data_IF_411836758677
#
_entry.id   IF_411836758677
#
_cell.length_a   1.000
_cell.length_b   1.000
_cell.length_c   1.000
_cell.angle_alpha   90.00
_cell.angle_beta   90.00
_cell.angle_gamma   90.00
#
_symmetry.space_group_name_H-M   'P 1'
#
loop_
_entity.id
_entity.type
_entity.pdbx_description
1 polymer ?
#
# COMPACT_ATOMS: atom_id res chain seq x y z
N UNK A 1 7.85 11.95 1.08
CA UNK A 1 7.97 11.13 1.26
C UNK A 1 9.53 11.53 1.31
N UNK A 2 10.61 10.43 2.36
CA UNK A 2 11.75 10.56 2.69
C UNK A 2 12.65 9.76 1.98
N UNK A 3 13.74 10.40 1.28
CA UNK A 3 15.03 9.59 0.34
C UNK A 3 15.19 8.33 0.41
N UNK A 4 15.13 7.76 1.90
CA UNK A 4 15.47 6.52 2.53
C UNK A 4 13.85 5.51 1.94
N UNK A 5 12.79 5.94 2.28
CA UNK A 5 11.62 5.37 1.80
C UNK A 5 11.69 5.00 0.35
N UNK A 6 12.07 6.30 -0.66
CA UNK A 6 12.01 5.77 -2.02
C UNK A 6 12.97 4.75 -2.31
N UNK A 7 14.19 4.89 -1.96
CA UNK A 7 15.11 4.20 -2.42
C UNK A 7 14.80 2.59 -1.61
N UNK A 8 13.69 2.70 -0.84
CA UNK A 8 13.28 1.37 -0.54
C UNK A 8 12.52 0.50 -1.69
N UNK A 9 11.61 1.62 -1.71
CA UNK A 9 10.21 1.61 -2.41
C UNK A 9 10.97 0.62 -4.23
N UNK A 10 11.58 1.48 -4.66
CA UNK A 10 12.55 1.63 -5.98
C UNK A 10 13.34 0.26 -5.96
N UNK A 11 13.53 -0.74 -4.83
CA UNK A 11 14.47 -1.77 -4.43
C UNK A 11 12.94 -2.46 -4.76
N UNK A 12 12.20 -2.93 -4.16
CA UNK A 12 11.15 -3.52 -4.33
C UNK A 12 10.47 -3.65 -5.09
N UNK A 13 10.21 -2.70 -6.37
CA UNK A 13 9.69 -2.62 -7.52
C UNK A 13 10.90 -3.38 -8.39
N UNK A 14 11.98 -2.66 -7.90
CA UNK A 14 13.21 -3.71 -8.87
C UNK A 14 13.06 -5.27 -9.19
N UNK A 15 12.79 -5.66 -7.88
CA UNK A 15 12.88 -7.39 -7.49
C UNK A 15 11.09 -7.94 -8.07
N UNK A 16 10.21 -6.92 -7.61
CA UNK A 16 9.07 -7.04 -8.17
C UNK A 16 8.60 -6.91 -9.75
N UNK A 17 10.01 -6.45 -10.56
CA UNK A 17 10.03 -6.61 -12.22
C UNK A 17 10.77 -7.53 -12.57
N UNK A 18 11.74 -8.01 -11.96
CA UNK A 18 12.42 -9.60 -12.05
C UNK A 18 11.55 -10.76 -12.07
N UNK A 19 10.96 -10.79 -10.90
CA UNK A 19 9.85 -11.90 -10.61
C UNK A 19 9.16 -11.82 -11.43
N UNK A 20 8.49 -10.57 -12.00
CA UNK A 20 7.26 -10.66 -12.95
C UNK A 20 7.71 -11.14 -14.78
N UNK A 21 9.19 -10.67 -14.93
CA UNK A 21 9.71 -11.51 -15.75
C UNK A 21 10.36 -13.16 -15.92
N UNK A 22 10.92 -13.55 -15.10
CA UNK A 22 10.90 -14.56 -14.97
C UNK A 22 9.41 -15.58 -14.63
N UNK A 23 8.76 -15.37 -14.29
CA UNK A 23 7.71 -15.96 -14.32
C UNK A 23 6.45 -15.75 -15.28
N UNK A 24 6.94 -15.11 -16.41
CA UNK A 24 6.10 -14.97 -17.65
C UNK A 24 5.68 -16.30 -18.53
N UNK A 25 6.47 -17.05 -18.23
CA UNK A 25 5.96 -18.46 -18.49
C UNK A 25 4.76 -19.22 -17.57
N UNK A 26 4.17 -18.33 -16.20
CA UNK A 26 3.64 -18.89 -15.38
C UNK A 26 2.32 -18.21 -14.79
N UNK A 27 1.90 -17.12 -15.80
CA UNK A 27 0.47 -16.33 -15.67
C UNK A 27 -0.65 -16.46 -14.67
N UNK A 28 -0.85 -17.87 -14.71
CA UNK A 28 -1.69 -18.36 -13.62
C UNK A 28 -1.47 -17.89 -12.27
N UNK A 29 -0.08 -17.69 -11.94
CA UNK A 29 0.14 -17.66 -10.42
C UNK A 29 0.33 -16.12 -9.62
N UNK A 30 0.50 -15.08 -10.74
CA UNK A 30 0.69 -14.10 -10.35
C UNK A 30 -0.25 -12.74 -10.66
N UNK A 31 -0.33 -11.78 -9.83
CA UNK A 31 -0.67 -10.45 -9.60
C UNK A 31 0.32 -9.55 -10.32
N UNK A 32 0.20 -9.49 -11.51
CA UNK A 32 0.72 -8.21 -12.05
C UNK A 32 1.25 -7.06 -11.10
N UNK A 33 2.37 -6.27 -11.19
CA UNK A 33 2.80 -4.81 -11.09
C UNK A 33 2.28 -4.00 -12.05
N UNK A 34 1.02 -3.35 -11.99
CA UNK A 34 0.59 -2.70 -12.67
C UNK A 34 1.48 -0.32 -12.57
N UNK A 35 2.06 0.18 -13.32
CA UNK A 35 2.35 1.06 -12.76
C UNK A 35 1.34 2.01 -13.53
N UNK A 36 0.48 2.88 -13.65
CA UNK A 36 -0.04 3.93 -14.42
C UNK A 36 0.83 5.60 -13.87
N UNK A 37 -0.07 6.66 -14.44
CA UNK A 37 0.16 7.65 -13.96
C UNK A 37 -0.98 8.31 -14.10
N UNK A 38 -0.97 8.99 -12.21
CA UNK A 38 -2.05 9.80 -12.08
C UNK A 38 -1.50 11.02 -12.28
N UNK A 39 -2.80 12.63 -12.02
CA UNK A 39 -2.49 13.44 -11.47
C UNK A 39 -3.06 14.02 -10.20
N UNK A 40 -2.04 15.07 -9.88
CA UNK A 40 -2.86 15.49 -8.13
C UNK A 40 -4.84 15.86 -8.47
N UNK A 41 -5.06 15.82 -10.14
CA UNK A 41 -6.68 16.40 -10.43
C UNK A 41 -7.20 15.16 -9.70
N UNK A 42 -6.55 13.62 -9.49
CA UNK A 42 -7.23 12.70 -9.53
C UNK A 42 -7.29 12.10 -8.36
N UNK A 43 -6.63 12.73 -7.54
CA UNK A 43 -6.14 12.50 -5.87
C UNK A 43 -7.21 13.80 -5.74
N UNK A 44 -7.50 14.59 -5.67
CA UNK A 44 -8.56 15.56 -4.85
C UNK A 44 -9.73 15.11 -5.58
N UNK A 45 -9.99 14.52 -6.77
CA UNK A 45 -11.28 14.05 -6.99
C UNK A 45 -12.03 12.41 -6.18
N UNK A 46 -10.38 12.22 -5.46
CA UNK A 46 -11.13 11.01 -4.56
C UNK A 46 -11.41 11.59 -3.47
N UNK A 47 -10.64 12.61 -2.92
CA UNK A 47 -10.60 12.97 -1.81
C UNK A 47 -12.26 13.87 -1.75
N UNK A 48 -12.55 14.64 -2.39
CA UNK A 48 -13.75 15.30 -2.51
C UNK A 48 -14.89 13.80 -2.74
N UNK A 49 -14.99 12.68 -3.76
CA UNK A 49 -15.73 12.25 -3.43
C UNK A 49 -16.11 11.27 -2.43
N UNK A 50 -14.94 11.08 -1.58
CA UNK A 50 -15.30 10.23 -0.61
C UNK A 50 -15.44 10.85 1.03
N UNK A 51 -14.93 12.16 0.54
CA UNK A 51 -14.87 13.34 1.70
C UNK A 51 -13.38 12.80 3.10
N UNK A 52 -12.62 12.31 2.34
CA UNK A 52 -11.50 11.84 2.89
C UNK A 52 -10.20 12.63 3.01
N UNK A 53 -9.15 12.71 3.49
CA UNK A 53 -8.03 13.34 3.43
C UNK A 53 -6.91 12.10 2.95
N UNK A 54 -5.98 11.94 1.90
CA UNK A 54 -5.10 11.14 1.67
C UNK A 54 -3.86 11.79 2.53
N UNK A 55 -3.40 11.42 3.05
CA UNK A 55 -2.11 11.40 4.28
C UNK A 55 -1.18 11.94 3.59
N UNK A 56 0.01 12.37 3.84
CA UNK A 56 0.80 13.22 2.74
C UNK A 56 1.95 11.91 2.20
N UNK A 57 2.40 11.17 3.14
CA UNK A 57 3.25 10.32 2.39
C UNK A 57 2.38 9.33 1.69
N UNK A 58 1.67 8.92 1.55
CA UNK A 58 0.35 8.19 1.08
C UNK A 58 0.71 8.97 -0.50
N UNK A 59 0.05 10.15 -0.36
CA UNK A 59 -0.08 10.87 -1.72
C UNK A 59 1.10 10.81 -2.29
N UNK A 60 2.73 11.22 -1.85
CA UNK A 60 3.71 11.34 -2.63
C UNK A 60 4.09 9.87 -3.07
N UNK A 61 3.77 8.47 -2.44
CA UNK A 61 3.42 7.65 -3.00
C UNK A 61 3.08 6.93 -4.45
N UNK A 62 1.62 7.66 -4.38
CA UNK A 62 0.82 7.33 -5.38
C UNK A 62 1.26 8.34 -6.88
N UNK A 63 1.72 9.98 -6.15
CA UNK A 63 2.46 10.85 -7.47
C UNK A 63 3.65 9.69 -7.94
N UNK A 64 4.78 9.58 -7.10
CA UNK A 64 6.14 8.97 -7.71
C UNK A 64 5.48 7.75 -8.38
N UNK A 65 4.73 6.65 -8.16
CA UNK A 65 4.50 5.44 -8.09
C UNK A 65 3.64 4.84 -8.41
N UNK A 66 2.37 5.37 -8.33
CA UNK A 66 0.98 5.36 -9.49
C UNK A 66 0.49 3.54 -9.82
N UNK A 67 0.83 2.58 -8.63
CA UNK A 67 0.57 1.66 -8.98
C UNK A 67 -1.22 1.65 -8.96
N UNK A 68 -1.51 0.72 -10.44
CA UNK A 68 -2.80 0.21 -10.52
C UNK A 68 -2.82 -1.17 -9.48
N UNK A 69 -1.93 -1.76 -9.00
CA UNK A 69 -1.72 -3.05 -8.87
C UNK A 69 -0.47 -3.11 -8.23
N UNK A 70 0.17 -3.03 -6.71
CA UNK A 70 1.06 -3.23 -6.11
C UNK A 70 0.97 -4.57 -4.98
N UNK A 71 1.33 -5.84 -5.11
CA UNK A 71 1.20 -6.45 -4.91
C UNK A 71 3.18 -7.26 -4.36
N UNK A 72 2.78 -7.49 -2.99
CA UNK A 72 4.28 -8.16 -2.38
C UNK A 72 3.79 -8.62 -1.03
N UNK A 73 4.02 -10.23 -1.29
CA UNK A 73 4.02 -11.17 -0.70
C UNK A 73 2.27 -11.51 -0.23
N UNK A 74 2.07 -11.30 0.79
CA UNK A 74 0.52 -11.06 1.03
C UNK A 74 -0.11 -9.56 1.25
N UNK A 75 0.30 -9.24 1.30
CA UNK A 75 0.02 -7.52 0.89
C UNK A 75 -0.24 -6.99 -0.34
N UNK A 76 -1.78 -6.16 -0.77
CA UNK A 76 -1.66 -5.33 -1.29
C UNK A 76 -1.43 -3.93 -1.25
N UNK A 77 -0.53 -3.20 -1.71
CA UNK A 77 -0.68 -1.49 -1.78
C UNK A 77 -1.20 -1.12 -2.57
N UNK A 78 -2.06 -0.10 -1.90
CA UNK A 78 -2.94 0.53 -2.78
C UNK A 78 -2.44 1.89 -3.36
N UNK A 79 -2.56 2.02 -4.99
CA UNK A 79 -2.20 3.21 -5.18
C UNK A 79 -4.05 3.56 -5.24
N UNK A 80 -4.52 4.41 -6.54
CA UNK A 80 -5.48 5.19 -5.85
C UNK A 80 -6.57 4.71 -6.42
N UNK A 81 -6.46 4.25 -7.99
CA UNK A 81 -7.47 3.18 -8.32
C UNK A 81 -7.96 2.08 -7.59
N UNK A 82 -7.09 1.40 -6.69
CA UNK A 82 -7.05 0.05 -5.84
C UNK A 82 -7.87 0.79 -4.76
N UNK A 83 -7.13 1.85 -4.08
CA UNK A 83 -7.83 2.71 -3.07
C UNK A 83 -9.11 3.25 -2.99
N UNK A 84 -9.80 3.46 -4.30
CA UNK A 84 -10.74 4.13 -4.87
C UNK A 84 -11.91 2.94 -4.84
N UNK A 85 -11.14 1.66 -5.35
CA UNK A 85 -12.43 0.43 -4.99
C UNK A 85 -12.69 -0.09 -3.98
N UNK A 86 -11.51 -0.35 -3.15
CA UNK A 86 -11.52 -0.81 -1.95
C UNK A 86 -12.44 0.50 -1.26
N UNK A 87 -12.46 1.78 -0.74
CA UNK A 87 -13.63 2.79 -0.36
C UNK A 87 -15.02 2.45 -0.88
N UNK A 88 -15.25 1.68 -2.13
CA UNK A 88 -16.39 1.57 -2.35
C UNK A 88 -16.94 0.23 -2.11
N UNK A 89 -16.24 -0.83 -1.68
CA UNK A 89 -16.35 -2.19 -1.92
C UNK A 89 -16.44 -2.94 -0.65
N UNK A 90 -15.46 -2.31 0.71
CA UNK A 90 -14.71 -3.24 1.62
C UNK A 90 -14.30 -2.53 2.51
N UNK A 91 -14.30 -1.13 2.70
CA UNK A 91 -13.54 -0.51 3.67
C UNK A 91 -14.59 -0.12 4.46
N UNK A 92 -14.17 -0.62 6.05
CA UNK A 92 -15.78 0.05 6.70
C UNK A 92 -15.89 1.19 6.95
N UNK A 93 -17.25 1.70 6.99
CA UNK A 93 -17.27 3.35 7.30
C UNK A 93 -16.77 3.59 8.60
N UNK A 94 -16.80 2.79 9.34
CA UNK A 94 -16.42 2.97 10.86
C UNK A 94 -14.59 3.39 10.84
N UNK A 95 -14.16 2.24 9.97
CA UNK A 95 -12.20 2.92 9.77
C UNK A 95 -12.73 4.42 9.16
N UNK A 96 -12.86 5.08 8.45
CA UNK A 96 -13.17 6.39 7.79
C UNK A 96 -13.51 7.07 9.01
N UNK A 97 -14.96 7.06 9.77
CA UNK A 97 -15.40 7.83 10.65
C UNK A 97 -14.36 8.14 11.90
N UNK A 98 -13.58 7.21 11.99
CA UNK A 98 -12.30 7.21 12.77
C UNK A 98 -11.25 7.86 12.83
N UNK A 99 -11.39 8.46 11.28
CA UNK A 99 -10.07 9.13 10.63
C UNK A 99 -8.65 8.62 10.28
N UNK A 100 -9.13 7.63 10.08
CA UNK A 100 -7.96 6.70 9.59
C UNK A 100 -8.15 6.22 7.98
N UNK A 101 -7.29 5.91 6.91
CA UNK A 101 -7.14 5.83 5.54
C UNK A 101 -6.13 4.75 5.31
N UNK A 102 -6.81 3.36 4.97
CA UNK A 102 -6.22 2.16 4.83
C UNK A 102 -4.98 2.57 3.46
N UNK A 103 -3.54 2.50 3.57
CA UNK A 103 -3.18 2.41 2.36
C UNK A 103 -2.18 1.17 1.81
N UNK A 104 -2.30 -0.20 2.58
CA UNK A 104 -2.51 -1.52 2.45
C UNK A 104 -3.38 -2.10 3.13
N UNK A 105 -3.11 -3.85 2.78
CA UNK A 105 -4.32 -4.28 3.24
C UNK A 105 -4.34 -5.88 2.20
N UNK A 106 -5.16 -6.93 2.84
CA UNK A 106 -5.69 -8.23 1.92
C UNK A 106 -6.80 -8.99 3.41
N UNK A 107 -7.90 -9.24 3.08
CA UNK A 107 -8.79 -9.93 3.62
C UNK A 107 -8.99 -9.07 4.85
N UNK A 108 -9.46 -7.96 4.20
CA UNK A 108 -10.41 -7.35 5.59
C UNK A 108 -9.17 -6.48 6.53
N UNK A 109 -7.89 -6.99 6.93
CA UNK A 109 -7.43 -6.31 7.22
C UNK A 109 -6.15 -5.39 6.63
N UNK A 110 -6.35 -4.21 7.50
CA UNK A 110 -5.51 -2.85 6.82
C UNK A 110 -4.69 -2.21 7.80
N UNK A 111 -3.74 -2.10 6.70
CA UNK A 111 -2.37 -0.89 7.76
C UNK A 111 -2.75 0.59 6.93
N UNK A 112 -2.91 0.98 8.17
CA UNK A 112 -3.30 2.53 7.94
C UNK A 112 -2.75 3.88 8.21
N UNK A 113 -2.79 4.77 7.41
CA UNK A 113 -2.39 6.46 8.32
C UNK A 113 -3.56 7.17 8.56
N UNK A 114 -3.09 7.95 9.33
CA UNK A 114 -4.12 9.29 9.96
C UNK A 114 -4.63 9.95 9.00
N UNK A 115 -5.58 10.27 8.61
CA UNK A 115 -6.00 11.48 7.73
C UNK A 115 -6.39 12.99 8.38
N UNK A 116 -5.92 12.97 9.80
CA UNK A 116 -6.30 14.01 10.69
C UNK A 116 -4.32 14.39 10.23
N UNK A 117 -3.87 13.62 10.79
CA UNK A 117 -2.03 14.33 10.94
C UNK A 117 -1.36 13.57 9.23
N UNK A 118 -0.21 15.01 9.39
CA UNK A 118 0.50 14.03 8.42
C UNK A 118 1.81 13.32 9.46
N UNK A 119 1.54 13.03 10.18
CA UNK A 119 2.03 12.08 10.77
C UNK A 119 2.74 10.74 9.99
N UNK A 120 3.73 10.14 9.79
CA UNK A 120 4.13 8.98 9.21
C UNK A 120 3.45 7.68 10.19
N UNK A 121 2.80 7.73 10.96
CA UNK A 121 2.67 6.72 11.81
C UNK A 121 2.04 5.77 11.05
N UNK A 122 1.94 4.52 11.17
CA UNK A 122 1.31 3.31 10.68
C UNK A 122 0.29 2.83 11.72
N UNK A 123 -0.87 2.80 11.77
CA UNK A 123 -1.95 1.83 12.57
C UNK A 123 -2.18 0.81 11.96
N UNK A 124 -3.02 -0.26 12.69
CA UNK A 124 -3.23 -1.71 12.23
C UNK A 124 -5.17 -1.90 12.49
N UNK A 125 -5.43 -2.16 11.78
CA UNK A 125 -7.30 -2.65 11.76
C UNK A 125 -7.45 -3.79 11.64
N UNK A 126 -7.97 -4.62 12.65
CA UNK A 126 -8.24 -6.14 12.38
C UNK A 126 -9.76 -5.79 12.28
N UNK A 127 -9.93 -6.73 11.28
CA UNK A 127 -11.45 -6.87 10.78
C UNK A 127 -12.40 -7.80 11.83
N UNK A 128 -11.64 -9.34 12.22
CA UNK A 128 -12.04 -9.95 13.38
C UNK A 128 -12.35 -9.15 14.79
N UNK A 129 -11.37 -8.06 15.35
CA UNK A 129 -11.64 -7.66 16.58
C UNK A 129 -12.43 -6.49 16.05
N UNK A 130 -12.41 -5.53 15.02
CA UNK A 130 -13.10 -4.69 14.86
C UNK A 130 -12.48 -3.67 15.67
N UNK A 131 -11.21 -3.09 15.55
CA UNK A 131 -10.06 -2.27 16.37
C UNK A 131 -9.22 -1.81 15.54
N UNK A 132 -8.37 -0.96 16.32
CA UNK A 132 -7.66 0.18 15.54
C UNK A 132 -6.60 -0.06 16.61
N UNK A 133 -5.20 -0.65 16.29
CA UNK A 133 -4.17 -0.40 16.99
C UNK A 133 -2.69 0.49 16.49
N UNK A 134 -2.07 0.93 17.31
CA UNK A 134 -0.55 1.26 16.80
C UNK A 134 0.45 0.39 16.48
N UNK A 135 0.97 0.03 15.22
CA UNK A 135 1.77 -1.50 14.54
C UNK A 135 3.39 -1.06 15.22
N UNK A 136 3.46 0.40 15.30
CA UNK A 136 4.68 0.81 15.98
C UNK A 136 5.56 0.97 14.78
N UNK A 137 4.94 0.86 13.41
CA UNK A 137 5.70 1.51 12.37
C UNK A 137 5.33 2.81 11.88
N UNK A 138 6.39 3.16 10.56
CA UNK A 138 6.36 4.17 10.24
C UNK A 138 5.87 3.56 8.50
N UNK A 139 5.23 4.58 7.66
CA UNK A 139 5.50 4.76 6.43
C UNK A 139 6.17 4.07 5.99
N UNK A 140 7.42 4.92 6.27
CA UNK A 140 8.91 4.10 5.52
C UNK A 140 9.31 2.87 6.43
N UNK A 141 9.28 2.47 7.46
CA UNK A 141 9.44 1.22 8.32
C UNK A 141 8.80 0.07 7.80
N UNK A 142 7.49 0.25 7.47
CA UNK A 142 6.94 -0.72 6.68
C UNK A 142 7.08 -1.16 5.14
N UNK A 143 7.40 -0.48 4.55
CA UNK A 143 8.22 -1.09 3.71
C UNK A 143 9.33 -1.47 3.30
N UNK A 144 10.48 -0.95 4.54
CA UNK A 144 11.75 -1.65 4.77
C UNK A 144 11.61 -3.30 5.36
N UNK A 145 10.76 -3.67 6.33
CA UNK A 145 9.95 -4.80 6.72
C UNK A 145 9.20 -5.51 5.57
N UNK A 146 8.77 -5.09 4.63
CA UNK A 146 8.52 -5.58 3.28
C UNK A 146 9.90 -6.17 2.64
N UNK A 147 10.29 -5.02 2.19
CA UNK A 147 11.77 -6.17 1.74
C UNK A 147 12.37 -6.86 2.32
N UNK A 148 12.73 -6.26 3.09
CA UNK A 148 13.63 -7.88 4.16
C UNK A 148 12.63 -8.96 3.98
N UNK A 149 11.46 -8.87 4.55
CA UNK A 149 10.53 -10.06 4.60
C UNK A 149 10.25 -10.78 3.19
N UNK A 150 10.80 -9.91 1.71
CA UNK A 150 10.82 -10.58 0.64
C UNK A 150 12.27 -11.21 0.25
N UNK A 151 13.45 -10.76 0.32
CA UNK A 151 14.35 -11.47 0.57
C UNK A 151 14.64 -12.28 1.08
N UNK A 152 14.69 -12.33 2.59
CA UNK A 152 14.73 -13.72 3.63
C UNK A 152 13.54 -15.01 2.49
N UNK A 153 12.03 -14.55 2.09
CA UNK A 153 11.92 -15.71 1.40
C UNK A 153 12.42 -16.14 0.20
N UNK A 154 12.91 -15.14 -0.44
CA UNK A 154 14.05 -15.64 -2.10
C UNK A 154 14.95 -16.53 -1.35
N UNK A 155 15.24 -16.36 -0.36
CA UNK A 155 17.06 -16.92 -0.02
C UNK A 155 16.43 -18.45 0.37
N UNK A 156 15.41 -18.62 1.04
CA UNK A 156 14.67 -19.61 1.48
C UNK A 156 14.23 -20.69 0.03
N UNK A 157 13.88 -20.24 -1.03
CA UNK A 157 13.57 -20.95 -1.91
C UNK A 157 14.36 -21.42 -2.92
N UNK A 158 15.87 -20.59 -2.74
CA UNK A 158 16.91 -20.69 -3.28
C UNK A 158 17.87 -22.12 -2.95
N UNK A 159 17.54 -22.87 -1.48
CA UNK A 159 17.99 -23.36 -1.01
C UNK A 159 17.10 -24.92 -1.26
#
# INVERSE_FOLDING_TARGET
MNKETEETVDKIISILKQDNEELKEFPSIMLPLILTTYKETDLLAVEKKYNIRIPKSHRDFIERYSPERFHIMFTDIYGISSLEKELEDYIPDELLKEGYLPFAGSDGNYYCLSMESDDDRVYFFDHEEYNISRSGLTFGSFFKDLLSAKVDLDKKNSM
#
